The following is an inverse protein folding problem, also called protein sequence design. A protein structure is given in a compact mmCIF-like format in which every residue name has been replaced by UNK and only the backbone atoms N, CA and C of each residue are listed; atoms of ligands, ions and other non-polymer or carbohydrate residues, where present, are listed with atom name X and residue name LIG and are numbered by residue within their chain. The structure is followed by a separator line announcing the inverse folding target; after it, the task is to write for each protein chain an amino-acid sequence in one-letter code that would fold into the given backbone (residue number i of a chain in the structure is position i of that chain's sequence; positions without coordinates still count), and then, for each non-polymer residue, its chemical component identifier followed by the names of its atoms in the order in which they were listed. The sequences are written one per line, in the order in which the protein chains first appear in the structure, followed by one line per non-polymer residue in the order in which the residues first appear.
data_IF_285718667806
#
_entry.id   IF_285718667806
#
_cell.length_a   1.000
_cell.length_b   1.000
_cell.length_c   1.000
_cell.angle_alpha   90.00
_cell.angle_beta   90.00
_cell.angle_gamma   90.00
#
_symmetry.space_group_name_H-M   'P 1'
#
loop_
_entity.id
_entity.type
_entity.pdbx_description
1 polymer ?
#
# COMPACT_ATOMS: atom_id res chain seq x y z
N UNK A 1 -8.80 8.82 22.72
CA UNK A 1 -9.19 9.81 22.34
C UNK A 1 -10.14 9.84 21.04
N UNK A 2 -10.90 10.40 20.68
CA UNK A 2 -12.38 9.69 19.52
C UNK A 2 -11.53 10.14 18.09
N UNK A 3 -11.35 9.05 17.22
CA UNK A 3 -11.00 8.68 15.74
C UNK A 3 -12.23 9.14 15.06
N UNK A 4 -12.62 10.24 14.95
CA UNK A 4 -13.94 10.00 14.44
C UNK A 4 -13.85 11.59 13.61
N UNK A 5 -13.85 10.89 12.22
CA UNK A 5 -14.19 11.89 10.69
C UNK A 5 -13.93 12.87 10.64
N UNK A 6 -12.72 13.33 10.12
CA UNK A 6 -12.42 14.87 10.08
C UNK A 6 -11.92 14.99 8.12
N UNK A 7 -12.53 15.98 7.57
CA UNK A 7 -12.37 16.18 6.50
C UNK A 7 -13.19 15.35 5.87
N UNK A 8 -14.37 15.52 4.68
CA UNK A 8 -15.60 15.27 4.01
C UNK A 8 -14.91 13.37 3.43
N UNK A 9 -15.07 12.74 3.95
CA UNK A 9 -15.24 11.11 4.47
C UNK A 9 -14.13 10.25 4.00
N UNK A 10 -12.81 10.83 4.10
CA UNK A 10 -11.55 10.66 3.45
C UNK A 10 -10.54 10.03 4.42
N UNK A 11 -10.62 8.43 4.42
CA UNK A 11 -10.02 7.45 5.33
C UNK A 11 -8.04 7.04 4.43
N UNK A 12 -7.79 6.72 5.43
CA UNK A 12 -6.53 6.00 4.76
C UNK A 12 -6.51 5.22 4.42
N UNK A 13 -5.93 4.61 2.98
CA UNK A 13 -6.29 3.47 2.48
C UNK A 13 -5.93 1.98 3.48
N UNK A 14 -6.40 0.87 3.11
CA UNK A 14 -5.69 -0.11 4.00
C UNK A 14 -5.05 -0.65 3.16
N UNK A 15 -4.10 -1.70 4.04
CA UNK A 15 -3.06 -2.46 3.13
C UNK A 15 -3.16 -3.50 3.95
N UNK A 16 -3.35 -4.90 3.87
CA UNK A 16 -2.98 -6.11 4.01
C UNK A 16 -2.40 -7.18 3.48
N UNK A 17 -1.19 -8.15 3.86
CA UNK A 17 -0.56 -9.13 3.14
C UNK A 17 -1.24 -10.52 3.01
N UNK A 18 -2.24 -10.80 3.96
CA UNK A 18 -3.11 -11.82 3.33
C UNK A 18 -4.29 -11.53 3.31
N UNK A 19 -5.35 -12.13 3.12
CA UNK A 19 -6.94 -11.95 2.31
C UNK A 19 -7.75 -11.62 3.65
N UNK A 20 -7.17 -12.63 5.36
CA UNK A 20 -8.18 -11.97 6.15
C UNK A 20 -7.21 -12.21 7.59
N UNK A 21 -5.85 -11.57 6.84
CA UNK A 21 -4.18 -11.14 7.93
C UNK A 21 -5.10 -9.77 8.47
N UNK A 22 -3.94 -9.06 9.37
CA UNK A 22 -4.07 -7.75 9.87
C UNK A 22 -3.85 -6.68 9.11
N UNK A 23 -4.84 -5.47 9.05
CA UNK A 23 -4.73 -4.78 8.21
C UNK A 23 -4.03 -3.65 8.48
N UNK A 24 -3.49 -2.87 7.91
CA UNK A 24 -2.37 -0.92 8.07
C UNK A 24 -3.57 -0.30 7.46
N UNK A 25 -4.04 0.84 8.41
CA UNK A 25 -5.15 1.94 8.07
C UNK A 25 -4.51 3.11 8.29
N UNK A 26 -2.73 3.13 8.85
CA UNK A 26 -2.07 4.27 9.21
C UNK A 26 -0.98 4.13 8.91
N UNK A 27 -0.38 5.10 9.74
CA UNK A 27 1.02 5.69 9.31
C UNK A 27 2.10 4.89 9.83
N UNK A 28 1.94 4.04 10.47
CA UNK A 28 2.83 3.21 12.22
C UNK A 28 2.78 1.91 11.15
N UNK A 29 1.48 1.85 10.76
CA UNK A 29 1.70 0.13 9.29
C UNK A 29 1.86 -0.89 10.06
N UNK A 30 1.77 -2.35 9.19
CA UNK A 30 1.72 -3.56 9.74
C UNK A 30 3.32 -4.05 8.81
N UNK A 31 3.75 -5.14 9.72
CA UNK A 31 4.97 -6.04 9.48
C UNK A 31 4.43 -7.30 8.62
N UNK A 32 4.99 -7.46 7.62
CA UNK A 32 4.97 -8.61 6.66
C UNK A 32 6.06 -9.62 7.53
N UNK A 33 5.71 -11.56 7.23
CA UNK A 33 6.37 -11.97 7.59
C UNK A 33 7.96 -11.82 6.38
N UNK A 34 9.47 -12.39 6.68
CA UNK A 34 10.11 -12.36 6.70
C UNK A 34 10.39 -12.91 5.24
N UNK A 35 10.85 -12.34 4.29
CA UNK A 35 11.44 -12.44 3.00
C UNK A 35 12.51 -12.90 2.96
N UNK A 36 13.09 -13.96 1.93
CA UNK A 36 14.37 -14.45 2.24
C UNK A 36 14.61 -14.50 0.33
N UNK A 37 15.80 -13.58 -0.24
CA UNK A 37 16.14 -13.19 -1.27
C UNK A 37 17.62 -13.74 -1.26
N UNK A 38 18.19 -13.23 -2.65
CA UNK A 38 19.21 -13.95 -3.00
C UNK A 38 19.80 -12.71 -4.01
N UNK A 39 20.86 -12.13 -3.56
CA UNK A 39 21.87 -11.22 -4.21
C UNK A 39 21.69 -11.12 -6.02
N UNK A 40 20.92 -10.39 -7.04
CA UNK A 40 21.12 -10.47 -8.06
C UNK A 40 19.74 -11.24 -8.84
N UNK A 41 19.13 -11.94 -7.45
CA UNK A 41 18.27 -12.49 -8.03
C UNK A 41 16.53 -12.00 -7.57
N UNK A 42 15.68 -11.43 -8.42
CA UNK A 42 14.22 -10.84 -8.26
C UNK A 42 13.74 -11.56 -7.71
N UNK A 43 12.78 -10.94 -6.47
CA UNK A 43 12.09 -11.18 -5.45
C UNK A 43 10.45 -10.67 -6.06
N UNK A 44 9.62 -11.00 -5.95
CA UNK A 44 8.26 -10.65 -6.13
C UNK A 44 7.41 -10.23 -4.67
N UNK A 45 7.25 -8.70 -4.24
CA UNK A 45 6.57 -8.39 -3.53
C UNK A 45 4.79 -8.09 -3.36
N UNK A 46 4.16 -8.42 -2.86
CA UNK A 46 2.57 -8.32 -3.32
C UNK A 46 2.15 -8.18 -2.03
N UNK A 47 1.07 -6.81 -2.19
CA UNK A 47 -0.05 -6.69 -1.31
C UNK A 47 -1.37 -5.96 -1.31
N UNK A 48 -2.22 -6.67 -0.98
CA UNK A 48 -3.47 -6.21 -1.07
C UNK A 48 -3.77 -4.89 -0.74
N UNK A 49 -4.33 -3.85 -1.56
CA UNK A 49 -4.85 -2.07 -1.32
C UNK A 49 -6.16 -2.09 -1.17
N UNK A 50 -6.76 -1.24 -0.75
CA UNK A 50 -8.06 -0.45 -0.81
C UNK A 50 -8.51 0.94 -0.53
N UNK A 51 -9.18 1.21 -1.22
CA UNK A 51 -9.54 2.26 -0.84
C UNK A 51 -10.47 3.08 0.16
N UNK A 52 -10.98 3.35 1.27
CA UNK A 52 -11.51 3.12 2.48
C UNK A 52 -12.45 4.56 2.35
N UNK A 53 -12.79 5.04 1.25
CA UNK A 53 -13.75 6.63 1.30
C UNK A 53 -15.02 6.38 1.95
N UNK A 54 -15.52 6.85 2.64
CA UNK A 54 -17.33 6.91 2.99
C UNK A 54 -18.11 7.71 2.17
N UNK A 55 -18.11 7.53 0.87
CA UNK A 55 -18.90 8.12 -0.05
C UNK A 55 -20.58 7.86 -0.42
N UNK A 56 -20.48 7.17 0.47
CA UNK A 56 -22.52 7.27 0.16
C UNK A 56 -22.99 8.22 0.40
N UNK A 57 -24.04 8.19 -0.32
CA UNK A 57 -25.17 9.74 -0.36
C UNK A 57 -23.89 11.04 -0.34
N UNK A 58 -23.15 11.05 -0.73
CA UNK A 58 -22.44 12.17 -1.70
C UNK A 58 -22.23 11.94 -3.39
N UNK A 59 -22.48 13.43 -4.16
CA UNK A 59 -22.79 12.76 -5.74
C UNK A 59 -20.78 12.95 -6.13
N UNK A 60 -20.18 11.94 -6.42
CA UNK A 60 -19.14 11.56 -7.08
C UNK A 60 -19.34 10.41 -7.65
N UNK A 61 -18.41 10.16 -8.87
CA UNK A 61 -18.15 9.57 -9.92
C UNK A 61 -18.38 7.85 -9.61
N UNK A 62 -17.96 7.58 -8.20
CA UNK A 62 -17.51 6.02 -8.37
C UNK A 62 -17.33 6.49 -6.53
N UNK A 63 -17.47 5.44 -5.89
CA UNK A 63 -17.58 5.06 -4.37
C UNK A 63 -16.36 4.48 -3.95
N UNK A 64 -15.83 3.82 -4.65
CA UNK A 64 -13.87 3.58 -4.45
C UNK A 64 -13.18 4.04 -5.43
N UNK A 65 -11.77 4.54 -5.28
CA UNK A 65 -10.88 5.60 -6.37
C UNK A 65 -9.90 4.37 -6.51
N UNK A 66 -9.02 4.00 -7.61
CA UNK A 66 -8.07 3.75 -7.18
C UNK A 66 -6.60 4.54 -6.64
N UNK A 67 -6.25 3.71 -5.68
CA UNK A 67 -4.88 3.93 -4.77
C UNK A 67 -3.67 4.26 -5.41
N UNK A 68 -3.01 4.60 -4.65
CA UNK A 68 -1.49 4.83 -5.80
C UNK A 68 -0.41 4.60 -4.71
N UNK A 69 0.59 3.32 -4.73
CA UNK A 69 1.33 2.72 -4.49
C UNK A 69 2.37 3.09 -4.76
N UNK A 70 3.35 3.28 -3.85
CA UNK A 70 5.28 3.53 -4.12
C UNK A 70 5.95 2.35 -3.12
N UNK A 71 6.69 1.85 -3.83
CA UNK A 71 7.70 0.91 -3.13
C UNK A 71 8.61 1.67 -2.92
N UNK A 72 9.57 1.53 -1.28
CA UNK A 72 10.12 2.26 -1.05
C UNK A 72 11.73 1.56 0.07
N UNK A 73 12.93 1.47 -0.02
CA UNK A 73 13.74 0.89 0.72
C UNK A 73 13.62 2.15 1.80
N UNK A 74 12.95 1.46 3.05
CA UNK A 74 13.04 2.55 3.87
C UNK A 74 14.14 2.42 4.90
N UNK A 75 14.57 1.00 4.81
CA UNK A 75 16.47 0.48 5.70
C UNK A 75 16.80 -0.96 5.36
N UNK A 76 18.36 -0.47 4.76
CA UNK A 76 18.90 -1.34 4.30
C UNK A 76 20.85 -0.76 4.04
N UNK A 77 21.23 -1.36 3.60
CA UNK A 77 22.80 -1.28 3.17
C UNK A 77 23.05 -0.64 1.69
N UNK A 78 22.00 -0.94 1.07
CA UNK A 78 22.38 -1.03 -0.60
C UNK A 78 21.05 -0.59 -0.81
N UNK A 79 21.16 -0.09 -2.59
CA UNK A 79 20.03 0.45 -2.73
C UNK A 79 19.23 -0.39 -3.14
N UNK A 80 17.69 -0.49 -3.46
CA UNK A 80 17.04 -1.79 -4.66
C UNK A 80 16.64 -1.10 -5.68
N UNK A 81 16.73 -2.32 -6.38
CA UNK A 81 15.42 -1.88 -7.35
C UNK A 81 14.51 -2.47 -7.88
N UNK A 82 13.70 -1.53 -8.23
CA UNK A 82 12.04 -2.30 -8.16
C UNK A 82 11.76 -2.04 -9.58
N UNK A 83 11.42 -3.17 -10.07
CA UNK A 83 10.89 -2.91 -11.71
C UNK A 83 9.53 -2.06 -11.83
N UNK A 84 8.89 -1.82 -10.79
CA UNK A 84 7.96 -0.86 -10.71
C UNK A 84 7.36 -0.47 -9.15
N UNK A 85 8.42 1.16 -9.57
CA UNK A 85 8.41 1.51 -8.01
C UNK A 85 6.95 1.74 -7.83
N UNK A 86 6.24 2.54 -8.53
CA UNK A 86 5.33 3.35 -8.33
C UNK A 86 3.99 2.84 -9.30
N UNK A 87 2.74 2.70 -8.81
CA UNK A 87 1.86 2.28 -9.65
C UNK A 87 0.19 2.90 -9.32
N UNK A 88 -0.90 3.01 -10.29
CA UNK A 88 -1.86 2.77 -9.75
C UNK A 88 -2.60 1.72 -9.47
N UNK A 89 -3.36 1.29 -8.68
CA UNK A 89 -4.11 -0.16 -8.75
C UNK A 89 -5.64 -0.12 -8.34
N UNK A 90 -6.47 -0.06 -9.74
CA UNK A 90 -7.84 -0.18 -9.42
C UNK A 90 -8.72 -1.35 -8.54
N UNK A 91 -9.53 -0.70 -7.92
CA UNK A 91 -10.27 -1.71 -7.28
C UNK A 91 -10.98 -2.84 -7.95
N UNK A 92 -10.97 -4.02 -6.96
CA UNK A 92 -11.48 -5.49 -7.67
C UNK A 92 -13.24 -5.32 -7.66
N UNK A 93 -13.72 -5.13 -8.35
CA UNK A 93 -15.05 -5.94 -8.46
C UNK A 93 -16.35 -4.49 -8.16
N UNK A 94 -15.75 -3.34 -8.77
CA UNK A 94 -17.02 -1.79 -8.45
C UNK A 94 -18.49 -2.30 -9.38
N UNK A 95 -18.57 -3.49 -10.50
CA UNK A 95 -19.26 -3.30 -10.71
C UNK A 95 -20.43 -4.54 -10.62
N UNK A 96 -20.38 -5.72 -9.32
CA UNK A 96 -21.23 -6.58 -9.20
C UNK A 96 -20.90 -6.92 -7.80
N UNK A 97 -19.83 -7.13 -7.29
CA UNK A 97 -19.73 -7.90 -5.82
C UNK A 97 -18.28 -8.47 -5.21
N UNK A 98 -17.17 -7.52 -5.81
CA UNK A 98 -15.88 -7.65 -5.26
C UNK A 98 -15.87 -7.11 -3.76
N UNK A 99 -14.67 -7.32 -2.98
CA UNK A 99 -14.58 -6.69 -1.59
C UNK A 99 -13.79 -5.43 -1.79
N UNK A 100 -13.47 -4.76 -2.70
CA UNK A 100 -12.60 -3.55 -3.23
C UNK A 100 -11.72 -3.72 -3.44
N UNK A 101 -10.75 -4.77 -2.81
CA UNK A 101 -9.53 -4.73 -2.60
C UNK A 101 -8.47 -4.78 -4.37
N UNK A 102 -7.39 -4.04 -4.15
CA UNK A 102 -6.80 -4.53 -5.24
C UNK A 102 -5.42 -5.22 -5.21
N UNK A 103 -4.35 -5.51 -5.66
CA UNK A 103 -3.16 -5.91 -5.72
C UNK A 103 -2.02 -5.04 -5.99
N UNK A 104 -1.27 -4.86 -5.30
CA UNK A 104 0.14 -3.96 -5.56
C UNK A 104 1.10 -5.24 -5.64
N UNK A 105 1.45 -4.73 -6.41
CA UNK A 105 3.14 -6.14 -7.00
C UNK A 105 4.00 -5.17 -7.59
N UNK A 106 5.25 -6.16 -7.09
CA UNK A 106 6.48 -5.05 -7.75
C UNK A 106 7.76 -6.27 -7.61
N UNK A 107 8.13 -6.37 -8.57
CA UNK A 107 9.73 -7.30 -8.15
C UNK A 107 10.84 -6.15 -7.77
N UNK A 108 12.02 -7.04 -6.93
CA UNK A 108 12.88 -6.05 -6.02
C UNK A 108 13.78 -6.67 -6.37
N UNK A 109 15.11 -6.36 -6.78
CA UNK A 109 16.55 -7.14 -6.71
C UNK A 109 17.17 -6.14 -6.05
N UNK A 110 18.47 -7.26 -4.95
CA UNK A 110 19.26 -6.91 -4.19
C UNK A 110 20.57 -6.61 -4.63
N UNK A 111 21.50 -5.90 -4.83
CA UNK A 111 22.99 -5.71 -5.48
C UNK A 111 23.89 -6.01 -4.45
N UNK A 112 23.70 -6.14 -2.74
CA UNK A 112 24.52 -6.82 -1.77
C UNK A 112 23.72 -7.29 -0.84
N UNK A 113 24.42 -8.35 0.02
CA UNK A 113 23.83 -9.19 1.31
C UNK A 113 23.06 -8.16 2.34
N UNK A 114 22.45 -8.24 3.35
CA UNK A 114 22.07 -7.93 3.98
C UNK A 114 20.97 -8.25 4.66
N UNK A 115 20.59 -7.21 5.82
CA UNK A 115 18.83 -7.00 6.54
C UNK A 115 18.44 -5.31 5.90
N UNK A 116 17.19 -5.84 4.88
CA UNK A 116 16.53 -4.82 4.57
C UNK A 116 15.14 -4.96 5.12
N UNK A 117 14.55 -3.70 5.10
CA UNK A 117 12.73 -3.41 5.39
C UNK A 117 12.70 -2.48 4.20
N UNK A 118 11.81 -2.76 3.34
CA UNK A 118 11.22 -2.45 2.31
C UNK A 118 9.93 -1.93 2.62
N UNK A 119 9.26 -0.25 2.53
CA UNK A 119 8.22 -0.21 2.75
C UNK A 119 7.02 -0.21 1.56
N UNK A 120 6.24 -0.11 1.37
CA UNK A 120 5.12 0.22 0.45
C UNK A 120 4.19 0.97 1.43
N UNK A 121 3.79 2.24 0.96
CA UNK A 121 3.12 3.61 1.04
C UNK A 121 1.77 3.23 0.03
N UNK A 122 0.63 3.40 0.65
CA UNK A 122 -0.60 3.54 -0.23
C UNK A 122 -1.40 5.03 0.18
N UNK A 123 -1.84 5.42 -0.87
CA UNK A 123 -2.37 7.17 -1.07
C UNK A 123 -3.64 6.69 -1.48
N UNK A 124 -4.73 7.61 -1.20
CA UNK A 124 -5.72 7.24 -2.39
C UNK A 124 -6.07 9.13 -3.03
N UNK A 125 -5.37 9.41 -3.34
CA UNK A 125 -5.10 11.18 -3.88
C UNK A 125 -5.74 11.56 -5.46
N UNK A 126 -5.77 9.99 -5.75
CA UNK A 126 -7.28 10.41 -6.97
C UNK A 126 -8.60 10.70 -6.27
N UNK A 127 -8.66 10.40 -5.56
CA UNK A 127 -9.84 10.61 -4.85
C UNK A 127 -10.60 11.87 -5.05
N UNK A 128 -11.49 12.50 -5.15
CA UNK A 128 -11.70 14.13 -5.11
C UNK A 128 -11.45 14.81 -3.68
N UNK A 129 -11.29 13.91 -2.73
CA UNK A 129 -12.04 14.41 -1.54
C UNK A 129 -10.13 14.50 -0.65
N UNK A 130 -9.44 13.70 -1.44
CA UNK A 130 -7.84 12.87 -0.82
C UNK A 130 -7.10 14.07 -1.28
N UNK A 131 -5.82 14.70 -1.05
CA UNK A 131 -4.91 15.55 -1.45
C UNK A 131 -3.39 15.06 -0.57
N UNK A 132 -2.50 15.21 -1.16
CA UNK A 132 -1.08 15.14 -0.86
C UNK A 132 -0.73 15.73 0.52
N UNK A 133 -1.21 17.03 0.94
CA UNK A 133 -1.02 17.93 2.11
C UNK A 133 -1.77 17.20 3.54
N UNK A 134 -3.19 16.46 3.20
CA UNK A 134 -3.56 15.59 3.48
C UNK A 134 -2.78 14.27 4.52
N UNK A 135 -2.53 14.99 5.79
CA UNK A 135 -2.20 13.83 6.79
C UNK A 135 -2.95 12.25 7.11
N UNK A 136 -4.54 12.28 6.65
CA UNK A 136 -5.11 11.03 6.62
C UNK A 136 -5.02 10.65 5.71
N UNK A 137 -4.31 10.60 4.50
CA UNK A 137 -4.69 9.99 2.89
C UNK A 137 -3.41 9.03 2.42
N UNK A 138 -2.46 8.65 3.81
CA UNK A 138 -1.65 7.23 3.14
C UNK A 138 -1.79 6.54 4.55
N UNK A 139 -1.68 5.09 4.35
CA UNK A 139 -0.76 4.13 4.72
C UNK A 139 0.22 3.29 4.81
N UNK A 140 0.88 3.08 5.85
CA UNK A 140 2.60 2.42 5.37
C UNK A 140 1.82 0.21 5.72
N UNK A 141 2.79 -0.23 4.82
CA UNK A 141 3.13 -1.15 5.44
C UNK A 141 4.76 -1.87 4.89
N UNK A 142 5.31 -2.82 5.84
CA UNK A 142 7.08 -2.91 5.83
C UNK A 142 6.87 -4.38 5.41
N UNK A 143 8.10 -4.92 5.07
CA UNK A 143 8.74 -6.06 4.69
C UNK A 143 10.27 -6.16 4.84
N UNK A 144 10.54 -6.90 5.90
CA UNK A 144 11.59 -7.10 6.05
C UNK A 144 12.54 -8.17 5.41
N UNK A 145 13.41 -7.65 4.93
CA UNK A 145 13.99 -9.00 3.23
C UNK A 145 15.39 -9.85 4.51
N UNK A 146 15.86 -10.70 4.22
CA UNK A 146 17.35 -10.90 4.65
C UNK A 146 17.40 -11.28 3.34
N UNK A 147 18.55 -10.60 2.83
CA UNK A 147 19.62 -10.94 1.48
C UNK A 147 20.65 -11.85 1.58
N UNK A 148 21.01 -13.04 1.05
CA UNK A 148 22.35 -13.84 1.19
C UNK A 148 22.55 -14.52 -0.42
#
# INVERSE_FOLDING_TARGET
MSRMMRARSSLSPAIRFARNGPESIDRQGIMADRVTASVGSPVTFSAMVQDRGERLGYDVDSLLFPVGTEWILHQGPAVVHFESKMAQVEPIGDEGGGDGWGLATTRATFSEPGEYVIRLRVDNFQAPDSKFDNQCCWSNAFIPVTVR
#
